data_IF_903665517570
#
_entry.id   IF_903665517570
#
_cell.length_a   1.000
_cell.length_b   1.000
_cell.length_c   1.000
_cell.angle_alpha   90.00
_cell.angle_beta   90.00
_cell.angle_gamma   90.00
#
_symmetry.space_group_name_H-M   'P 1'
#
loop_
_entity.id
_entity.type
_entity.pdbx_description
1 polymer ?
#
# COMPACT_ATOMS: atom_id res chain seq x y z
N UNK A 1 -27.18 36.83 0.66
CA UNK A 1 -25.94 36.34 1.91
C UNK A 1 -26.43 35.05 2.22
N UNK A 2 -25.55 33.98 2.45
CA UNK A 2 -25.22 32.74 2.76
C UNK A 2 -24.75 31.58 1.01
N UNK A 3 -23.75 32.24 0.36
CA UNK A 3 -22.53 30.98 0.58
C UNK A 3 -23.30 29.89 0.42
N UNK A 4 -22.37 29.01 -0.84
CA UNK A 4 -21.36 27.91 -0.17
C UNK A 4 -21.81 26.69 -0.10
N UNK A 5 -21.88 26.09 -1.48
CA UNK A 5 -21.01 24.81 -1.72
C UNK A 5 -21.30 24.53 -3.31
N UNK A 6 -19.82 24.63 -4.13
CA UNK A 6 -19.48 24.14 -4.80
C UNK A 6 -19.73 22.71 -4.96
N UNK A 7 -21.04 21.92 -5.08
CA UNK A 7 -21.44 20.51 -5.66
C UNK A 7 -20.54 20.23 -7.17
N UNK A 8 -19.13 21.03 -7.16
CA UNK A 8 -18.30 19.86 -7.83
C UNK A 8 -18.51 18.87 -6.96
N UNK A 9 -19.04 17.70 -7.54
CA UNK A 9 -18.14 16.62 -8.13
C UNK A 9 -16.60 16.84 -7.85
N UNK A 10 -16.00 16.75 -6.72
CA UNK A 10 -14.64 16.58 -6.27
C UNK A 10 -14.69 14.94 -6.86
N UNK A 11 -14.80 14.66 -8.30
CA UNK A 11 -13.92 13.62 -8.60
C UNK A 11 -12.81 13.27 -7.37
N UNK A 12 -13.29 12.05 -7.10
CA UNK A 12 -12.11 11.49 -5.96
C UNK A 12 -10.95 11.37 -6.42
N UNK A 13 -10.06 12.21 -6.70
CA UNK A 13 -9.04 12.38 -8.02
C UNK A 13 -8.38 10.89 -7.49
N UNK A 14 -8.26 9.83 -8.16
CA UNK A 14 -7.59 8.61 -7.68
C UNK A 14 -6.16 9.51 -8.24
N UNK A 15 -4.97 9.05 -7.74
CA UNK A 15 -3.69 9.01 -8.02
C UNK A 15 -2.96 8.20 -8.10
N UNK A 16 -2.44 7.61 -9.11
CA UNK A 16 -1.96 5.94 -9.37
C UNK A 16 -0.68 6.36 -9.85
N UNK A 17 0.10 4.79 -9.55
CA UNK A 17 1.64 5.30 -10.02
C UNK A 17 1.58 5.18 -11.98
N UNK A 18 2.18 6.22 -12.16
CA UNK A 18 2.46 5.97 -13.38
C UNK A 18 3.62 5.05 -14.42
N UNK A 19 3.97 3.91 -13.10
CA UNK A 19 5.02 2.97 -13.61
C UNK A 19 4.26 1.66 -13.98
N UNK A 20 4.24 0.98 -14.91
CA UNK A 20 3.62 0.12 -15.36
C UNK A 20 3.87 -1.22 -14.08
N UNK A 21 5.26 -1.44 -14.22
CA UNK A 21 5.61 -2.68 -12.73
C UNK A 21 5.21 -2.23 -11.96
N UNK A 22 5.44 -0.98 -11.49
CA UNK A 22 4.59 -1.01 -10.10
C UNK A 22 3.76 -1.10 -9.88
N UNK A 23 2.87 -0.49 -10.45
CA UNK A 23 1.25 -1.02 -10.98
C UNK A 23 0.86 -2.37 -10.93
N UNK A 24 1.88 -3.21 -11.69
CA UNK A 24 1.74 -4.12 -11.84
C UNK A 24 2.15 -5.24 -10.19
N UNK A 25 3.09 -5.04 -9.68
CA UNK A 25 3.27 -4.95 -8.22
C UNK A 25 2.07 -5.18 -7.41
N UNK A 26 1.33 -4.08 -7.29
CA UNK A 26 0.84 -3.09 -6.81
C UNK A 26 -0.79 -4.09 -6.96
N UNK A 27 -0.99 -4.69 -8.14
CA UNK A 27 -1.64 -5.71 -8.52
C UNK A 27 -1.98 -6.89 -8.08
N UNK A 28 -0.57 -7.55 -8.20
CA UNK A 28 -0.23 -8.44 -7.46
C UNK A 28 -0.60 -8.81 -6.09
N UNK A 29 0.20 -7.80 -5.24
CA UNK A 29 -0.23 -7.64 -3.53
C UNK A 29 -1.39 -7.61 -2.94
N UNK A 30 -2.56 -6.85 -4.20
CA UNK A 30 -3.64 -6.84 -4.01
C UNK A 30 -4.35 -8.38 -3.82
N UNK A 31 -4.20 -8.84 -4.93
CA UNK A 31 -4.75 -10.18 -5.49
C UNK A 31 -4.28 -11.50 -4.79
N UNK A 32 -2.83 -11.44 -3.82
CA UNK A 32 -2.47 -11.94 -2.68
C UNK A 32 -3.20 -11.58 -1.26
N UNK A 33 -3.90 -10.68 -1.19
CA UNK A 33 -4.62 -10.09 -0.07
C UNK A 33 -5.85 -10.41 -0.12
N UNK A 34 -6.31 -10.47 -1.57
CA UNK A 34 -7.67 -11.02 -1.65
C UNK A 34 -8.13 -12.07 -1.38
N UNK A 35 -6.70 -13.29 -1.50
CA UNK A 35 -7.28 -14.74 -1.75
C UNK A 35 -6.33 -14.86 0.08
N UNK A 36 -6.25 -14.21 1.27
CA UNK A 36 -5.99 -14.26 2.32
C UNK A 36 -4.42 -15.25 2.08
N UNK A 37 -3.63 -14.71 1.48
CA UNK A 37 -2.35 -15.13 1.39
C UNK A 37 -1.25 -14.31 1.86
N UNK A 38 -1.32 -14.06 3.09
CA UNK A 38 -0.23 -13.53 3.83
C UNK A 38 1.23 -13.81 3.53
N UNK A 39 2.03 -15.20 3.70
CA UNK A 39 2.34 -15.95 3.71
C UNK A 39 3.53 -15.31 2.22
N UNK A 40 3.09 -15.46 1.00
CA UNK A 40 3.06 -15.17 0.16
C UNK A 40 3.18 -13.57 -0.51
N UNK A 41 1.94 -12.81 0.57
CA UNK A 41 1.86 -11.33 0.37
C UNK A 41 3.35 -10.62 1.27
N UNK A 42 3.74 -11.26 2.33
CA UNK A 42 5.00 -11.18 3.22
C UNK A 42 6.31 -10.94 2.06
N UNK A 43 6.70 -12.32 1.61
CA UNK A 43 7.32 -12.44 0.52
C UNK A 43 7.63 -11.30 -0.85
N UNK A 44 6.46 -11.34 -1.62
CA UNK A 44 6.13 -9.81 -2.31
C UNK A 44 6.32 -8.70 -1.36
N UNK A 45 5.81 -8.13 -0.57
CA UNK A 45 6.23 -6.94 0.15
C UNK A 45 7.49 -6.64 0.62
N UNK A 46 7.94 -7.13 1.94
CA UNK A 46 9.15 -6.81 2.52
C UNK A 46 10.51 -6.88 1.43
N UNK A 47 11.00 -5.67 1.86
CA UNK A 47 12.70 -5.65 1.52
C UNK A 47 13.35 -7.38 1.41
N UNK A 48 13.81 -7.10 0.24
CA UNK A 48 14.85 -8.32 0.15
C UNK A 48 16.28 -8.79 0.67
N UNK A 49 16.23 -7.80 1.34
CA UNK A 49 17.60 -8.35 2.33
C UNK A 49 16.85 -8.34 3.72
N UNK A 50 15.79 -7.84 4.32
CA UNK A 50 15.38 -8.57 5.50
C UNK A 50 15.29 -9.98 5.68
N UNK A 51 16.04 -10.02 7.29
CA UNK A 51 16.75 -11.24 7.31
C UNK A 51 15.19 -13.12 7.82
N UNK A 52 15.60 -13.75 7.03
CA UNK A 52 14.36 -14.86 7.21
C UNK A 52 13.46 -14.58 8.94
N UNK A 53 14.00 -14.92 9.96
CA UNK A 53 13.59 -14.81 10.94
C UNK A 53 12.58 -13.56 10.97
N UNK A 54 12.80 -12.30 10.80
CA UNK A 54 12.50 -10.89 10.70
C UNK A 54 10.61 -11.34 9.64
N UNK A 55 11.35 -11.88 8.92
CA UNK A 55 10.39 -11.91 7.73
C UNK A 55 9.23 -12.91 8.22
N UNK A 56 9.70 -14.03 8.88
CA UNK A 56 8.84 -15.33 9.87
C UNK A 56 7.68 -14.29 10.97
N UNK A 57 9.36 -13.54 11.67
CA UNK A 57 7.76 -12.58 13.18
C UNK A 57 7.19 -11.79 12.22
N UNK A 58 7.04 -11.30 11.06
CA UNK A 58 6.16 -10.38 10.84
C UNK A 58 5.16 -11.49 9.91
N UNK A 59 5.24 -12.42 9.44
CA UNK A 59 3.70 -13.45 8.88
C UNK A 59 3.14 -13.65 10.60
N UNK A 60 4.14 -14.30 11.55
CA UNK A 60 3.30 -14.55 12.89
C UNK A 60 2.87 -13.18 13.01
N UNK A 61 3.37 -12.25 13.10
CA UNK A 61 2.49 -11.01 13.41
C UNK A 61 1.24 -10.66 12.77
N UNK A 62 0.76 -11.11 11.44
CA UNK A 62 0.02 -11.03 10.84
C UNK A 62 -1.19 -12.45 10.91
N UNK A 63 -0.51 -13.14 11.38
CA UNK A 63 -1.53 -14.24 11.31
C UNK A 63 -1.70 -15.00 12.78
N UNK A 64 -0.89 -14.48 13.99
CA UNK A 64 -1.19 -15.18 15.53
C UNK A 64 -1.05 -14.74 16.20
N UNK A 65 -0.86 -12.80 15.92
CA UNK A 65 -0.99 -12.12 17.20
C UNK A 65 -2.87 -11.80 17.53
N UNK A 66 -2.77 -11.14 18.66
CA UNK A 66 -4.22 -10.82 19.03
C UNK A 66 -4.85 -9.75 18.28
N UNK A 67 -3.83 -9.15 17.85
CA UNK A 67 -3.88 -7.81 16.96
C UNK A 67 -4.46 -8.25 14.97
N UNK A 68 -4.15 -9.60 14.77
CA UNK A 68 -3.49 -10.02 13.65
C UNK A 68 -4.64 -9.53 12.51
N UNK A 69 -5.82 -10.25 12.81
CA UNK A 69 -7.01 -9.43 11.97
C UNK A 69 -7.06 -8.08 11.50
N UNK A 70 -6.43 -7.50 12.48
CA UNK A 70 -6.73 -5.98 12.79
C UNK A 70 -5.49 -5.23 11.50
N UNK A 71 -4.17 -5.97 12.04
CA UNK A 71 -2.91 -5.50 11.02
C UNK A 71 -3.58 -5.65 9.44
N UNK A 72 -3.82 -7.04 9.65
CA UNK A 72 -3.93 -7.60 8.13
C UNK A 72 -5.17 -6.89 7.34
N UNK A 73 -6.05 -6.04 8.10
CA UNK A 73 -7.14 -5.59 7.10
C UNK A 73 -7.03 -4.21 6.88
N UNK A 74 -5.95 -3.53 7.80
CA UNK A 74 -5.50 -2.40 7.62
C UNK A 74 -4.27 -2.91 5.86
N UNK A 75 -3.68 -3.10 6.25
CA UNK A 75 -2.35 -3.41 5.34
C UNK A 75 -3.25 -4.05 4.05
N UNK A 76 -3.98 -4.72 4.01
CA UNK A 76 -4.95 -4.82 2.76
C UNK A 76 -5.98 -3.60 1.92
N UNK A 77 -6.28 -2.87 3.38
CA UNK A 77 -6.86 -1.27 2.75
C UNK A 77 -6.10 -0.95 2.20
N UNK A 78 -5.03 -0.74 2.80
CA UNK A 78 -3.90 0.53 2.22
C UNK A 78 -3.34 0.13 0.83
N UNK A 79 -2.89 -1.03 0.32
CA UNK A 79 -2.64 -1.61 -0.76
C UNK A 79 -3.82 -1.92 -1.86
N UNK A 80 -4.80 -1.87 -1.31
CA UNK A 80 -6.05 -1.41 -2.53
C UNK A 80 -6.45 -0.33 -2.47
N UNK A 81 -6.28 0.91 -2.23
CA UNK A 81 -6.10 2.12 -2.06
C UNK A 81 -4.96 2.74 -3.11
N UNK A 82 -3.42 2.66 -2.40
CA UNK A 82 -2.37 2.41 -3.21
C UNK A 82 -2.85 1.93 -4.50
N UNK A 83 -2.98 0.94 -4.94
CA UNK A 83 -3.52 0.15 -6.54
C UNK A 83 -4.52 0.94 -7.37
N UNK A 84 -5.74 1.63 -6.38
CA UNK A 84 -6.77 2.22 -7.21
C UNK A 84 -6.56 3.62 -7.26
N UNK A 85 -5.73 4.00 -6.24
CA UNK A 85 -4.97 5.53 -6.40
C UNK A 85 -5.77 6.06 -5.14
N UNK A 86 -6.90 5.22 -4.55
CA UNK A 86 -7.89 5.95 -3.44
C UNK A 86 -7.29 6.56 -2.36
N UNK A 87 -7.46 8.11 -2.20
CA UNK A 87 -7.07 8.93 -1.08
C UNK A 87 -5.94 9.11 -1.10
N UNK A 88 -5.01 8.89 -2.15
CA UNK A 88 -3.25 9.23 -2.69
C UNK A 88 -3.59 10.49 -3.03
N UNK A 89 -2.94 11.21 -2.35
CA UNK A 89 -2.86 12.58 -2.06
C UNK A 89 -1.18 13.30 -2.63
N UNK A 90 -0.34 12.51 -2.88
CA UNK A 90 0.94 12.82 -3.74
C UNK A 90 1.52 11.59 -4.10
N UNK A 91 2.23 11.15 -4.92
CA UNK A 91 3.12 10.16 -5.43
C UNK A 91 4.74 10.89 -5.85
N UNK A 92 5.84 10.68 -4.57
CA UNK A 92 7.04 11.16 -4.89
C UNK A 92 8.19 9.84 -5.76
N UNK A 93 9.34 10.50 -5.87
CA UNK A 93 10.50 9.62 -6.50
C UNK A 93 10.00 9.35 -8.12
N UNK A 94 10.58 8.73 -8.51
CA UNK A 94 11.03 8.99 -10.23
C UNK A 94 10.39 8.12 -10.36
N UNK A 95 9.59 7.31 -9.98
CA UNK A 95 8.68 6.14 -10.12
C UNK A 95 9.34 5.15 -11.16
N UNK A 96 10.17 4.88 -10.92
CA UNK A 96 11.14 4.10 -12.14
C UNK A 96 11.98 2.87 -11.22
N UNK A 97 12.72 3.39 -9.84
CA UNK A 97 13.48 2.96 -9.14
C UNK A 97 13.08 3.26 -7.81
N UNK A 98 12.30 4.04 -7.63
CA UNK A 98 11.76 4.90 -6.09
C UNK A 98 10.29 5.04 -6.61
N UNK A 99 9.48 4.91 -5.33
CA UNK A 99 8.14 6.03 -5.54
C UNK A 99 7.57 5.82 -3.95
N UNK A 100 7.34 7.05 -3.49
CA UNK A 100 6.67 6.78 -1.96
C UNK A 100 5.10 7.38 -2.26
N UNK A 101 4.36 6.68 -2.17
CA UNK A 101 2.76 7.24 -1.80
C UNK A 101 2.53 7.93 -0.52
N UNK A 102 1.58 9.03 -0.75
CA UNK A 102 1.27 9.48 0.20
C UNK A 102 -0.09 9.52 0.49
N UNK A 103 -1.10 9.00 1.28
CA UNK A 103 -2.82 9.19 1.27
C UNK A 103 -2.86 8.81 2.71
N UNK A 104 -4.63 9.18 2.59
CA UNK A 104 -5.22 8.76 3.93
C UNK A 104 -5.33 7.52 3.91
N UNK A 105 -5.94 7.15 5.53
CA UNK A 105 -5.53 5.66 5.54
C UNK A 105 -7.09 5.53 5.25
N UNK A 106 -7.70 4.22 4.33
CA UNK A 106 -9.00 3.59 4.37
C UNK A 106 -9.63 3.65 5.16
N UNK A 107 -9.40 3.06 6.42
CA UNK A 107 -10.43 2.08 7.50
C UNK A 107 -10.04 3.29 8.27
N UNK A 108 -8.98 4.23 8.58
CA UNK A 108 -8.58 5.08 9.99
C UNK A 108 -8.52 6.42 9.81
N UNK A 109 -9.78 7.00 10.12
CA UNK A 109 -9.87 8.63 9.60
C UNK A 109 -9.48 9.46 10.16
N UNK A 110 -8.50 10.70 9.72
CA UNK A 110 -7.57 11.68 9.64
C UNK A 110 -6.26 10.74 10.33
N UNK A 111 -6.09 9.73 9.78
CA UNK A 111 -4.35 9.33 9.68
C UNK A 111 -4.04 9.01 8.70
N UNK A 112 -3.28 10.07 8.06
CA UNK A 112 -2.18 10.21 6.88
C UNK A 112 -1.28 9.31 6.97
N UNK A 113 -0.77 8.14 5.71
CA UNK A 113 0.06 7.35 5.67
C UNK A 113 1.39 7.74 4.43
N UNK A 114 2.40 6.95 4.63
CA UNK A 114 3.30 6.81 3.72
C UNK A 114 3.93 5.37 3.18
N UNK A 115 3.89 5.23 2.61
CA UNK A 115 4.65 3.43 2.13
C UNK A 115 5.72 3.76 0.94
N UNK A 116 6.66 3.64 1.15
CA UNK A 116 7.63 4.02 0.29
C UNK A 116 7.86 2.31 -0.30
N UNK A 117 8.19 2.33 -2.03
CA UNK A 117 8.75 1.16 -3.01
C UNK A 117 10.08 1.43 -3.64
N UNK A 118 10.85 0.59 -3.52
CA UNK A 118 12.23 0.29 -4.11
C UNK A 118 12.23 -0.39 -5.20
N UNK A 119 12.81 -0.05 -6.33
CA UNK A 119 13.05 -1.36 -7.53
C UNK A 119 14.59 -2.22 -7.20
N UNK A 120 14.89 -3.03 -7.22
CA UNK A 120 15.90 -3.62 -7.11
C UNK A 120 15.98 -4.93 -8.20
N UNK A 121 16.40 -4.69 -9.15
CA UNK A 121 16.78 -5.76 -10.62
C UNK A 121 15.39 -5.94 -10.70
N UNK A 122 14.55 -5.37 -11.19
CA UNK A 122 13.51 -5.77 -11.58
C UNK A 122 11.47 -5.71 -10.59
N UNK A 123 12.39 -5.96 -9.65
CA UNK A 123 11.66 -6.14 -8.90
C UNK A 123 11.39 -5.16 -6.93
N UNK A 124 10.18 -4.84 -7.59
CA UNK A 124 9.39 -3.54 -6.32
C UNK A 124 9.21 -4.39 -5.14
N UNK A 125 9.75 -3.67 -4.24
CA UNK A 125 9.53 -3.90 -2.62
C UNK A 125 8.60 -3.17 -1.60
N UNK A 126 8.49 -3.35 -0.64
CA UNK A 126 8.32 -1.87 0.15
C UNK A 126 9.60 -1.35 0.98
N UNK A 127 9.61 -0.33 1.65
CA UNK A 127 10.92 -0.14 2.28
C UNK A 127 10.54 1.00 3.47
N UNK A 128 10.82 0.45 4.64
CA UNK A 128 10.46 0.77 6.12
C UNK A 128 10.90 0.37 7.30
#
# INVERSE_FOLDING_TARGET
MSDDESVTLRLKTCKQTTSASLQAKLDLLSDLASRDDRLEFVNQFVPLDLSQADKKAYVEDLTSAEEAEGQWGNLKAEIMALKAGQGVVKIEGDQESEAVFYFRHPLLEKCDREVAFVCKGDEWRAEG
#
